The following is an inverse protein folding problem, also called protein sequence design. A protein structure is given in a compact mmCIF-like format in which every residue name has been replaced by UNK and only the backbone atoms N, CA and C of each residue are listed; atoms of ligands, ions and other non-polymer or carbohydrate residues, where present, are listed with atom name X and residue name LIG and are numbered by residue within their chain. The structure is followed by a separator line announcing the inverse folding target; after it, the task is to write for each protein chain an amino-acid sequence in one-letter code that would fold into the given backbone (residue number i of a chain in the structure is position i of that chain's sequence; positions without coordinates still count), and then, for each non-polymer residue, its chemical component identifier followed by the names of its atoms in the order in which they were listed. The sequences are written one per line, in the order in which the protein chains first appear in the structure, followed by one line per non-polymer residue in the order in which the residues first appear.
data_IF_666199592448
#
_entry.id   IF_666199592448
#
_cell.length_a   1.000
_cell.length_b   1.000
_cell.length_c   1.000
_cell.angle_alpha   90.00
_cell.angle_beta   90.00
_cell.angle_gamma   90.00
#
_symmetry.space_group_name_H-M   'P 1'
#
loop_
_entity.id
_entity.type
_entity.pdbx_description
1 polymer ?
#
# COMPACT_ATOMS: atom_id res chain seq x y z
N UNK A 1 31.93 -0.37 22.72
CA UNK A 1 33.50 -1.16 21.62
C UNK A 1 32.19 -0.90 20.80
N UNK A 2 32.70 -0.49 19.56
CA UNK A 2 32.26 -0.39 17.78
C UNK A 2 33.25 -1.85 17.79
N UNK A 3 32.13 -2.81 17.45
CA UNK A 3 32.53 -4.07 16.76
C UNK A 3 33.19 -4.14 15.33
N UNK A 4 34.63 -4.09 15.31
CA UNK A 4 35.12 -3.83 13.87
C UNK A 4 34.37 -4.59 12.77
N UNK A 5 33.87 -4.09 11.73
CA UNK A 5 33.21 -4.29 10.78
C UNK A 5 34.48 -5.03 10.28
N UNK A 6 34.66 -6.18 10.20
CA UNK A 6 35.44 -7.78 9.23
C UNK A 6 35.41 -6.90 7.78
N UNK A 7 36.29 -6.47 7.46
CA UNK A 7 36.06 -6.85 5.92
C UNK A 7 35.55 -7.50 4.96
N UNK A 8 34.18 -7.42 4.69
CA UNK A 8 33.63 -8.57 3.73
C UNK A 8 34.71 -8.74 2.54
N UNK A 9 35.19 -9.91 1.83
CA UNK A 9 35.39 -10.12 1.11
C UNK A 9 34.77 -10.20 0.06
N UNK A 10 35.96 -10.00 -0.56
CA UNK A 10 35.20 -8.82 -2.46
C UNK A 10 34.79 -10.44 -3.32
N UNK A 11 33.84 -10.52 -4.49
CA UNK A 11 33.57 -11.79 -4.72
C UNK A 11 34.84 -13.06 -5.78
N UNK A 12 35.77 -12.08 -5.49
CA UNK A 12 37.21 -12.35 -6.60
C UNK A 12 37.72 -13.44 -5.22
N UNK A 13 38.07 -12.61 -4.39
CA UNK A 13 38.38 -13.17 -2.70
C UNK A 13 38.05 -14.70 -2.44
N UNK A 14 36.46 -14.42 -2.58
CA UNK A 14 35.53 -16.00 -2.10
C UNK A 14 35.61 -17.10 -3.11
N UNK A 15 36.06 -16.53 -4.35
CA UNK A 15 35.34 -17.64 -5.13
C UNK A 15 37.53 -18.33 -5.60
N UNK A 16 38.43 -17.59 -4.88
CA UNK A 16 39.84 -18.06 -4.97
C UNK A 16 40.30 -18.93 -3.86
N UNK A 17 39.82 -18.51 -2.66
CA UNK A 17 40.20 -19.11 -2.07
C UNK A 17 40.33 -20.46 -1.33
N UNK A 18 39.25 -21.64 -2.31
CA UNK A 18 39.02 -22.72 -1.91
C UNK A 18 40.11 -23.12 -3.26
N UNK A 19 40.28 -22.72 -4.28
CA UNK A 19 40.87 -22.98 -5.72
C UNK A 19 42.85 -23.23 -5.03
N UNK A 20 43.00 -21.81 -4.32
CA UNK A 20 43.96 -21.58 -3.86
C UNK A 20 44.91 -22.35 -3.12
N UNK A 21 43.40 -23.02 -2.09
CA UNK A 21 44.08 -23.76 -1.33
C UNK A 21 43.98 -25.13 -1.67
N UNK A 22 43.22 -25.81 -2.40
CA UNK A 22 43.21 -26.62 -3.79
C UNK A 22 44.89 -27.16 -4.06
N UNK A 23 45.13 -26.19 -4.92
CA UNK A 23 46.34 -25.65 -5.54
C UNK A 23 47.69 -26.29 -4.40
N UNK A 24 47.52 -25.39 -3.12
CA UNK A 24 48.54 -25.73 -2.38
C UNK A 24 48.65 -27.19 -2.13
N UNK A 25 47.51 -27.77 -1.57
CA UNK A 25 47.46 -28.98 -1.61
C UNK A 25 47.67 -30.06 -2.51
N UNK A 26 47.75 -29.56 -3.47
CA UNK A 26 47.82 -30.63 -4.49
C UNK A 26 49.65 -30.64 -4.59
N UNK A 27 50.22 -29.36 -4.59
CA UNK A 27 51.55 -29.08 -4.63
C UNK A 27 52.39 -30.04 -3.70
N UNK A 28 51.41 -30.16 -2.31
CA UNK A 28 52.33 -30.83 -1.28
C UNK A 28 51.86 -32.06 -1.52
N UNK A 29 51.01 -32.37 -1.51
CA UNK A 29 51.03 -34.27 -2.02
C UNK A 29 52.14 -34.70 -3.17
N UNK A 30 52.05 -33.63 -4.31
CA UNK A 30 52.80 -34.16 -5.55
C UNK A 30 54.63 -34.22 -4.63
N UNK A 31 54.69 -33.22 -4.22
CA UNK A 31 56.39 -33.05 -3.37
C UNK A 31 56.21 -34.33 -2.49
N UNK A 32 55.92 -34.88 -1.67
CA UNK A 32 55.37 -36.00 -0.85
C UNK A 32 55.74 -37.16 -2.10
N UNK A 33 54.83 -37.16 -2.67
CA UNK A 33 55.33 -38.68 -3.65
C UNK A 33 55.97 -38.41 -4.74
N UNK A 34 56.71 -37.78 -5.18
CA UNK A 34 57.95 -37.05 -6.23
C UNK A 34 59.15 -37.63 -4.84
N UNK A 35 58.94 -37.15 -3.33
CA UNK A 35 60.20 -37.60 -2.77
C UNK A 35 59.97 -39.10 -2.33
N UNK A 36 58.77 -39.73 -2.35
CA UNK A 36 58.73 -41.26 -2.17
C UNK A 36 59.12 -41.94 -3.36
N UNK A 37 58.62 -41.47 -4.82
CA UNK A 37 59.06 -42.33 -5.99
C UNK A 37 61.30 -42.41 -5.74
N UNK A 38 61.61 -41.34 -5.31
CA UNK A 38 62.92 -41.17 -5.24
C UNK A 38 63.81 -42.55 -4.27
N UNK A 39 62.76 -42.21 -3.45
CA UNK A 39 63.47 -43.16 -2.00
C UNK A 39 63.06 -44.88 -2.80
N UNK A 40 62.14 -44.80 -3.42
CA UNK A 40 61.44 -46.44 -4.23
C UNK A 40 62.34 -46.83 -5.67
N UNK A 41 63.19 -45.66 -5.84
CA UNK A 41 64.24 -45.94 -7.32
C UNK A 41 63.48 -45.65 -8.80
N UNK A 42 62.45 -45.52 -8.31
CA UNK A 42 61.61 -45.44 -9.48
C UNK A 42 61.27 -44.08 -10.61
N UNK A 43 62.42 -42.87 -9.78
CA UNK A 43 62.21 -41.35 -10.47
C UNK A 43 64.18 -40.83 -10.21
N UNK A 44 64.67 -40.10 -11.17
CA UNK A 44 66.20 -39.84 -10.90
C UNK A 44 65.78 -38.71 -9.70
N UNK A 45 66.97 -39.05 -8.83
CA UNK A 45 67.31 -37.74 -7.55
C UNK A 45 68.04 -38.15 -6.81
N UNK A 46 68.16 -36.69 -5.59
CA UNK A 46 69.08 -37.23 -4.33
C UNK A 46 67.88 -38.27 -3.10
N UNK A 47 68.19 -38.97 -2.74
CA UNK A 47 66.88 -39.73 -1.86
C UNK A 47 66.49 -38.54 -0.75
N UNK A 48 65.52 -37.82 -0.87
CA UNK A 48 65.31 -37.59 0.63
C UNK A 48 65.56 -37.84 2.19
N UNK A 49 66.18 -37.31 3.20
CA UNK A 49 66.75 -37.78 4.51
C UNK A 49 65.21 -38.33 5.09
N UNK A 50 65.29 -39.16 6.27
CA UNK A 50 63.80 -39.51 6.65
C UNK A 50 62.84 -38.39 7.42
N UNK A 51 63.61 -37.58 8.01
CA UNK A 51 63.32 -36.22 8.41
C UNK A 51 63.01 -35.14 7.59
N UNK A 52 62.89 -34.84 6.18
CA UNK A 52 62.88 -34.16 5.36
C UNK A 52 61.34 -35.08 4.80
N UNK A 53 61.29 -36.11 4.62
CA UNK A 53 59.98 -36.75 4.21
C UNK A 53 59.27 -36.67 5.33
N UNK A 54 59.57 -36.59 6.66
CA UNK A 54 58.65 -36.28 7.67
C UNK A 54 58.00 -35.08 7.86
N UNK A 55 58.47 -33.91 7.56
CA UNK A 55 58.21 -32.19 7.28
C UNK A 55 57.26 -32.37 6.03
N UNK A 56 57.97 -33.14 4.62
CA UNK A 56 56.89 -32.93 3.51
C UNK A 56 55.50 -33.56 3.90
N UNK A 57 55.35 -34.73 4.33
CA UNK A 57 54.12 -35.22 5.09
C UNK A 57 53.36 -34.61 5.98
N UNK A 58 54.13 -33.84 6.73
CA UNK A 58 52.88 -33.28 8.09
C UNK A 58 52.58 -31.87 6.96
N UNK A 59 53.19 -31.27 6.43
CA UNK A 59 53.36 -30.17 5.02
C UNK A 59 51.46 -30.38 4.38
N UNK A 60 52.04 -31.53 3.90
CA UNK A 60 51.25 -31.76 2.78
C UNK A 60 49.73 -31.82 3.58
N UNK A 61 49.53 -32.59 4.94
CA UNK A 61 48.72 -32.84 5.93
C UNK A 61 47.83 -31.71 6.52
N UNK A 62 48.78 -30.32 6.86
CA UNK A 62 48.26 -29.13 6.92
C UNK A 62 48.02 -28.32 5.81
N UNK A 63 48.54 -28.70 4.44
CA UNK A 63 47.58 -27.95 3.06
C UNK A 63 45.86 -28.50 3.14
N UNK A 64 45.89 -30.08 3.85
CA UNK A 64 44.78 -30.83 3.72
C UNK A 64 43.89 -29.93 4.47
N UNK A 65 44.37 -29.59 5.81
CA UNK A 65 43.49 -28.97 6.99
C UNK A 65 42.85 -27.71 6.31
N UNK A 66 43.93 -27.03 5.68
CA UNK A 66 43.81 -25.65 4.68
C UNK A 66 42.45 -25.36 3.94
N UNK A 67 42.74 -27.00 3.31
CA UNK A 67 41.18 -27.01 1.80
C UNK A 67 39.93 -26.71 3.15
N UNK A 68 39.73 -27.74 4.38
CA UNK A 68 39.05 -27.94 4.87
C UNK A 68 38.34 -26.20 5.49
N UNK A 69 39.24 -25.70 5.69
CA UNK A 69 39.30 -24.72 6.37
C UNK A 69 38.41 -23.18 5.71
N UNK A 70 38.91 -23.42 4.13
CA UNK A 70 39.18 -22.65 3.26
C UNK A 70 37.34 -22.65 2.96
N UNK A 71 36.92 -23.93 2.72
CA UNK A 71 35.56 -24.54 1.97
C UNK A 71 34.47 -23.83 3.50
N UNK A 72 34.70 -24.24 4.61
CA UNK A 72 34.59 -23.50 6.20
C UNK A 72 33.70 -21.58 5.82
N UNK A 73 34.96 -21.52 5.72
CA UNK A 73 34.57 -19.99 5.39
C UNK A 73 34.23 -19.52 4.25
N UNK A 74 34.33 -20.14 3.18
CA UNK A 74 33.58 -19.59 1.88
C UNK A 74 31.71 -20.14 2.38
N UNK A 75 31.49 -20.99 2.97
CA UNK A 75 30.20 -21.43 3.34
C UNK A 75 29.42 -20.57 4.61
N UNK A 76 30.16 -19.96 5.40
CA UNK A 76 29.96 -18.79 6.45
C UNK A 76 29.80 -17.58 5.82
N UNK A 77 30.39 -17.24 5.03
CA UNK A 77 30.20 -15.92 3.87
C UNK A 77 29.38 -15.99 2.96
N UNK A 78 29.04 -17.33 2.34
CA UNK A 78 27.44 -17.36 1.57
C UNK A 78 26.55 -17.22 2.61
N UNK A 79 26.20 -17.65 3.70
CA UNK A 79 25.45 -17.99 4.92
C UNK A 79 25.16 -16.34 4.95
N UNK A 80 26.24 -15.40 5.83
CA UNK A 80 26.41 -14.45 5.97
C UNK A 80 25.92 -13.58 4.76
N UNK A 81 25.98 -13.66 3.54
CA UNK A 81 24.89 -12.73 2.57
C UNK A 81 23.67 -13.25 2.10
N UNK A 82 23.66 -14.10 2.61
CA UNK A 82 21.93 -14.76 2.60
C UNK A 82 20.93 -14.34 3.71
N UNK A 83 21.62 -14.40 4.47
CA UNK A 83 20.90 -13.68 5.91
C UNK A 83 20.80 -12.51 5.93
N UNK A 84 22.08 -11.42 5.37
CA UNK A 84 21.95 -9.75 5.01
C UNK A 84 20.77 -9.59 3.76
N UNK A 85 20.92 -10.61 2.16
CA UNK A 85 19.55 -10.54 1.63
C UNK A 85 18.07 -11.08 2.10
N UNK A 86 17.97 -11.63 3.07
CA UNK A 86 16.48 -11.87 3.53
C UNK A 86 16.18 -11.24 4.51
N UNK A 87 17.18 -10.19 5.19
CA UNK A 87 16.63 -9.07 6.24
C UNK A 87 16.65 -7.62 5.67
N UNK A 88 17.16 -7.35 4.51
CA UNK A 88 17.05 -6.46 3.79
C UNK A 88 15.63 -6.87 2.80
N UNK A 89 15.26 -7.88 2.24
CA UNK A 89 13.86 -8.50 1.74
C UNK A 89 12.77 -7.77 3.20
N UNK A 90 13.13 -8.51 4.11
CA UNK A 90 11.95 -8.45 5.75
C UNK A 90 11.92 -6.51 5.11
N UNK A 91 13.04 -6.01 5.51
CA UNK A 91 13.00 -4.48 6.04
C UNK A 91 12.28 -3.65 4.42
N UNK A 92 12.18 -4.62 3.14
CA UNK A 92 11.58 -3.96 1.98
C UNK A 92 9.93 -4.08 2.55
N UNK A 93 9.38 -5.20 2.82
CA UNK A 93 8.15 -5.67 3.06
C UNK A 93 7.66 -4.69 4.48
N UNK A 94 7.69 -4.55 5.32
CA UNK A 94 7.86 -3.76 6.34
C UNK A 94 7.47 -2.41 6.08
N UNK A 95 8.70 -1.65 5.75
CA UNK A 95 7.93 -0.27 5.23
C UNK A 95 7.10 -0.15 3.90
N UNK A 96 6.57 -1.19 3.29
CA UNK A 96 6.25 -1.66 2.25
C UNK A 96 4.60 -1.40 2.90
N UNK A 97 4.52 -2.16 3.97
CA UNK A 97 2.99 -2.52 4.90
C UNK A 97 2.85 -1.03 5.72
N UNK A 98 4.12 -0.36 6.04
CA UNK A 98 3.81 0.90 7.05
C UNK A 98 3.49 2.17 5.82
N UNK A 99 3.83 1.80 4.75
CA UNK A 99 3.10 3.10 3.90
C UNK A 99 1.73 2.53 3.30
N UNK A 100 1.80 1.49 3.56
CA UNK A 100 -0.01 0.89 3.00
C UNK A 100 -0.71 1.36 4.10
N UNK A 101 -0.88 0.75 5.21
CA UNK A 101 -1.07 1.38 6.50
C UNK A 101 -1.30 2.89 6.71
N UNK A 102 -0.48 3.77 6.38
CA UNK A 102 -0.33 5.24 6.56
C UNK A 102 -0.97 5.73 5.13
N UNK A 103 -1.27 5.10 3.98
CA UNK A 103 -2.02 5.81 3.15
C UNK A 103 -3.75 4.84 3.30
N UNK A 104 -4.14 4.16 3.77
CA UNK A 104 -5.81 3.53 4.14
C UNK A 104 -5.57 4.85 5.54
N UNK A 105 -5.41 5.16 6.24
CA UNK A 105 -5.32 6.14 7.54
C UNK A 105 -5.89 6.90 6.62
N UNK A 106 -5.63 7.65 5.55
CA UNK A 106 -5.22 8.83 4.80
C UNK A 106 -6.93 8.72 4.20
N UNK A 107 -7.26 7.58 3.72
CA UNK A 107 -8.33 7.50 2.89
C UNK A 107 -9.35 7.62 3.81
N UNK A 108 -9.34 6.98 5.16
CA UNK A 108 -10.37 6.72 5.98
C UNK A 108 -10.40 8.86 6.30
N UNK A 109 -9.38 9.06 6.98
CA UNK A 109 -10.07 10.08 7.31
C UNK A 109 -10.30 11.21 6.24
N UNK A 110 -10.49 10.91 5.27
CA UNK A 110 -10.65 11.61 3.84
C UNK A 110 -12.24 11.42 3.91
N UNK A 111 -12.55 9.48 3.89
CA UNK A 111 -14.13 9.69 3.93
C UNK A 111 -14.82 9.87 5.28
N UNK A 112 -14.22 10.18 6.29
CA UNK A 112 -14.42 10.84 7.40
C UNK A 112 -15.08 12.27 7.24
N UNK A 113 -14.09 12.98 6.69
CA UNK A 113 -14.33 14.73 5.76
C UNK A 113 -15.68 14.52 5.18
N UNK A 114 -15.49 13.67 4.20
CA UNK A 114 -16.83 13.38 3.35
C UNK A 114 -18.20 13.43 4.13
N UNK A 115 -18.69 12.59 5.05
CA UNK A 115 -19.22 12.07 5.70
C UNK A 115 -19.68 13.60 6.57
N UNK A 116 -18.82 13.81 7.16
CA UNK A 116 -18.80 15.32 8.05
C UNK A 116 -19.64 16.27 7.25
N UNK A 117 -18.69 16.21 5.82
CA UNK A 117 -19.22 17.72 5.36
C UNK A 117 -20.68 17.73 4.61
N UNK A 118 -21.08 16.32 4.60
CA UNK A 118 -22.50 15.71 4.09
C UNK A 118 -23.66 16.44 5.07
N UNK A 119 -22.79 15.59 6.52
CA UNK A 119 -24.07 16.11 7.76
C UNK A 119 -24.23 17.31 8.01
N UNK A 120 -23.26 18.29 8.05
CA UNK A 120 -22.82 20.01 8.06
C UNK A 120 -24.08 20.51 6.90
N UNK A 121 -23.80 19.77 5.92
CA UNK A 121 -24.78 20.06 4.39
C UNK A 121 -26.35 19.98 4.74
N UNK A 122 -26.69 18.63 5.05
CA UNK A 122 -27.69 18.16 5.44
C UNK A 122 -28.55 19.35 6.79
N UNK A 123 -27.56 19.58 7.80
CA UNK A 123 -28.28 20.37 8.67
C UNK A 123 -28.08 21.74 8.30
N UNK A 124 -27.59 22.14 7.83
CA UNK A 124 -28.13 23.61 6.73
C UNK A 124 -28.87 23.47 6.24
N UNK A 125 -28.98 22.63 5.12
CA UNK A 125 -30.01 22.25 4.69
C UNK A 125 -31.76 22.62 5.62
N UNK A 126 -31.66 21.22 6.28
CA UNK A 126 -32.82 21.63 7.85
C UNK A 126 -32.94 22.85 8.31
N UNK A 127 -32.15 23.62 8.52
CA UNK A 127 -32.01 25.14 9.27
C UNK A 127 -32.58 25.97 8.38
N UNK A 128 -32.55 25.89 6.89
CA UNK A 128 -33.09 26.37 5.64
C UNK A 128 -34.67 26.20 5.70
N UNK A 129 -34.96 25.44 5.46
CA UNK A 129 -36.29 24.88 5.83
C UNK A 129 -37.19 25.68 6.79
N UNK A 130 -36.57 24.81 7.96
CA UNK A 130 -36.91 25.62 9.06
C UNK A 130 -37.23 27.00 9.28
N UNK A 131 -36.51 28.17 9.35
CA UNK A 131 -36.32 29.14 8.47
C UNK A 131 -37.65 29.26 7.98
N UNK A 132 -37.79 28.96 6.40
CA UNK A 132 -38.88 29.24 5.57
C UNK A 132 -40.48 28.80 6.39
N UNK A 133 -40.14 27.47 6.79
CA UNK A 133 -41.74 27.06 7.54
C UNK A 133 -41.78 28.17 9.04
N UNK A 134 -40.63 28.68 9.50
CA UNK A 134 -41.26 29.97 10.62
C UNK A 134 -41.90 31.13 9.67
N UNK A 135 -41.00 31.40 8.83
CA UNK A 135 -41.32 33.12 8.04
C UNK A 135 -42.65 32.69 7.55
N UNK A 136 -43.48 31.48 6.90
CA UNK A 136 -44.62 31.18 6.70
C UNK A 136 -45.66 31.13 7.41
N UNK A 137 -45.49 30.86 8.54
CA UNK A 137 -46.19 31.31 9.81
C UNK A 137 -46.34 32.43 10.54
N UNK A 138 -45.27 32.86 10.24
CA UNK A 138 -45.28 34.84 10.89
C UNK A 138 -45.91 35.63 9.64
N UNK A 139 -46.28 35.29 8.51
CA UNK A 139 -46.70 35.81 7.60
C UNK A 139 -48.52 35.33 7.48
N UNK A 140 -48.74 34.26 8.14
CA UNK A 140 -50.49 34.06 8.16
C UNK A 140 -50.51 34.98 9.81
N UNK A 141 -49.51 34.65 10.32
CA UNK A 141 -50.27 35.18 11.83
C UNK A 141 -50.30 37.00 11.69
N UNK A 142 -49.75 37.41 11.33
CA UNK A 142 -49.60 38.78 10.03
C UNK A 142 -50.85 39.12 9.48
N UNK A 143 -51.86 38.38 8.66
CA UNK A 143 -53.14 38.22 8.30
C UNK A 143 -52.65 38.68 6.80
N UNK A 144 -51.77 37.76 6.43
CA UNK A 144 -51.22 37.74 4.72
C UNK A 144 -52.02 36.26 4.62
N UNK A 145 -52.53 36.91 3.84
CA UNK A 145 -53.32 35.38 2.56
C UNK A 145 -52.60 34.31 1.83
N UNK A 146 -52.69 33.49 2.34
CA UNK A 146 -52.06 32.23 1.67
C UNK A 146 -51.92 32.24 0.21
N UNK A 147 -50.94 31.72 -0.74
CA UNK A 147 -50.83 31.91 -2.02
C UNK A 147 -51.10 30.95 -2.72
N UNK A 148 -51.74 30.29 -3.35
CA UNK A 148 -52.02 29.35 -4.26
C UNK A 148 -51.35 29.38 -5.48
N UNK A 149 -49.80 29.19 -5.80
CA UNK A 149 -48.62 29.39 -6.74
C UNK A 149 -47.44 30.41 -6.50
N UNK A 150 -46.75 31.25 -6.86
CA UNK A 150 -45.18 31.66 -7.48
C UNK A 150 -45.79 32.81 -7.45
N UNK A 151 -46.16 33.52 -6.19
CA UNK A 151 -46.53 35.26 -6.44
C UNK A 151 -46.71 35.90 -5.38
N UNK A 152 -46.03 36.62 -4.78
CA UNK A 152 -46.03 37.94 -4.11
C UNK A 152 -48.09 38.52 -3.99
N UNK A 153 -48.69 38.62 -2.77
CA UNK A 153 -49.63 39.31 -2.90
C UNK A 153 -49.54 41.28 -3.11
N UNK A 154 -50.73 41.70 -3.18
CA UNK A 154 -50.44 43.04 -3.66
C UNK A 154 -49.19 44.05 -2.46
N UNK A 155 -48.69 43.47 -1.65
CA UNK A 155 -48.60 44.15 -0.66
C UNK A 155 -47.05 43.56 -0.63
N UNK A 156 -46.47 42.59 -1.83
CA UNK A 156 -45.25 42.29 -1.68
C UNK A 156 -44.59 41.25 -1.13
N UNK A 157 -45.65 40.40 -0.18
CA UNK A 157 -45.31 39.47 0.77
C UNK A 157 -46.49 38.11 -0.06
N UNK A 158 -45.89 37.06 0.36
CA UNK A 158 -46.75 35.78 -0.15
C UNK A 158 -46.09 34.64 0.75
N UNK A 159 -46.82 33.54 1.05
CA UNK A 159 -46.59 31.98 1.12
C UNK A 159 -47.19 30.99 0.74
N UNK A 160 -47.05 30.10 0.61
CA UNK A 160 -47.63 28.45 0.57
C UNK A 160 -46.84 27.56 1.09
N UNK A 161 -47.65 26.59 1.05
CA UNK A 161 -46.54 24.72 1.48
C UNK A 161 -45.35 24.78 1.23
N UNK A 162 -44.93 25.56 -0.16
CA UNK A 162 -43.47 25.07 -0.95
C UNK A 162 -42.88 26.34 -1.07
N UNK A 163 -43.35 27.34 -0.90
CA UNK A 163 -42.90 28.65 -1.03
C UNK A 163 -43.18 29.97 0.31
N UNK A 164 -42.03 30.96 0.50
CA UNK A 164 -41.72 32.22 1.22
C UNK A 164 -41.44 32.76 -0.42
N UNK A 165 -42.34 33.77 -0.36
CA UNK A 165 -42.15 35.24 -1.43
C UNK A 165 -41.76 36.27 -0.59
N UNK A 166 -40.89 36.74 -1.16
CA UNK A 166 -40.50 38.88 -0.37
C UNK A 166 -40.38 39.13 -1.78
N UNK A 167 -41.13 40.01 -1.90
CA UNK A 167 -40.98 41.56 -3.34
C UNK A 167 -41.16 40.19 -4.56
N UNK A 168 -39.89 40.33 -5.68
CA UNK A 168 -39.80 39.70 -6.59
C UNK A 168 -39.13 37.88 -6.36
N UNK A 169 -38.81 38.26 -5.20
CA UNK A 169 -37.56 36.72 -4.69
C UNK A 169 -38.81 35.93 -4.13
N UNK A 170 -38.59 34.70 -4.32
CA UNK A 170 -38.88 33.46 -4.28
C UNK A 170 -37.92 32.51 -3.25
N UNK A 171 -38.33 31.95 -2.23
CA UNK A 171 -37.62 31.18 -1.66
C UNK A 171 -38.52 29.72 -1.31
N UNK A 172 -37.32 28.37 -1.71
CA UNK A 172 -38.17 27.28 -1.52
C UNK A 172 -37.50 26.52 -0.54
N UNK A 173 -37.95 25.52 0.03
CA UNK A 173 -37.24 24.38 0.36
C UNK A 173 -36.27 23.66 0.00
N UNK A 174 -35.32 23.09 0.46
CA UNK A 174 -34.50 22.11 -0.39
C UNK A 174 -34.04 21.10 -0.04
N UNK A 175 -34.34 19.96 -0.77
CA UNK A 175 -34.05 18.38 -0.75
C UNK A 175 -33.03 18.21 -0.68
N UNK A 176 -32.54 17.71 0.30
CA UNK A 176 -31.13 17.41 0.64
C UNK A 176 -30.46 16.32 -0.33
N UNK A 177 -31.60 15.22 -0.35
CA UNK A 177 -31.58 13.91 -1.49
C UNK A 177 -31.23 14.55 -2.59
N UNK A 178 -31.90 15.30 -3.43
CA UNK A 178 -32.04 15.86 -5.08
C UNK A 178 -30.35 16.36 -4.86
N UNK A 179 -30.08 17.30 -4.23
CA UNK A 179 -29.01 17.86 -4.23
C UNK A 179 -27.62 16.99 -4.19
N UNK A 180 -27.46 16.09 -3.06
CA UNK A 180 -26.66 15.10 -2.69
C UNK A 180 -26.29 14.11 -4.28
N UNK A 181 -27.37 13.96 -4.87
CA UNK A 181 -28.05 12.85 -5.94
C UNK A 181 -27.15 13.60 -7.21
N UNK A 182 -27.65 15.07 -7.26
CA UNK A 182 -26.48 15.88 -8.53
C UNK A 182 -25.36 16.05 -8.28
N UNK A 183 -24.79 16.13 -6.80
CA UNK A 183 -22.98 16.29 -6.89
C UNK A 183 -22.13 14.69 -7.14
N UNK A 184 -23.08 13.98 -6.77
CA UNK A 184 -22.49 12.26 -6.61
C UNK A 184 -22.98 11.86 -8.02
N UNK A 185 -23.61 12.86 -8.90
CA UNK A 185 -23.72 11.91 -10.68
C UNK A 185 -22.89 13.28 -11.19
N UNK A 186 -22.57 14.29 -10.74
CA UNK A 186 -21.30 15.24 -11.02
C UNK A 186 -19.87 15.16 -10.74
N UNK A 187 -20.04 14.31 -9.54
CA UNK A 187 -18.34 13.92 -9.46
C UNK A 187 -18.39 12.43 -10.04
N UNK A 188 -19.06 11.56 -10.21
CA UNK A 188 -19.13 10.23 -10.92
C UNK A 188 -18.98 10.93 -12.63
N UNK A 189 -19.31 11.62 -13.33
CA UNK A 189 -19.11 12.54 -15.11
C UNK A 189 -17.76 13.11 -14.83
N UNK A 190 -17.40 13.63 -13.77
CA UNK A 190 -16.11 14.28 -13.64
C UNK A 190 -15.15 12.53 -13.56
N UNK A 191 -15.22 11.89 -13.08
CA UNK A 191 -14.19 10.74 -12.76
C UNK A 191 -14.60 9.16 -13.36
N UNK A 192 -15.07 9.22 -14.38
CA UNK A 192 -15.75 7.96 -15.02
C UNK A 192 -15.05 6.20 -15.13
N UNK A 193 -13.54 6.99 -14.56
CA UNK A 193 -12.69 5.32 -14.34
C UNK A 193 -12.33 4.84 -13.37
N UNK A 194 -12.99 5.34 -12.38
CA UNK A 194 -12.46 5.03 -10.51
C UNK A 194 -13.93 5.14 -9.90
N UNK A 195 -15.36 4.93 -10.34
CA UNK A 195 -16.23 4.28 -9.64
C UNK A 195 -16.79 3.79 -10.22
N UNK A 196 -17.04 1.91 -9.54
CA UNK A 196 -18.24 0.80 -10.08
C UNK A 196 -19.05 1.58 -9.00
N UNK A 197 -20.87 1.33 -8.75
CA UNK A 197 -21.57 1.83 -8.10
C UNK A 197 -21.91 0.10 -7.85
N UNK A 198 -21.66 -0.52 -6.45
CA UNK A 198 -22.56 -1.79 -6.32
C UNK A 198 -23.88 -1.41 -5.51
N UNK A 199 -24.54 -1.55 -5.84
CA UNK A 199 -25.80 -1.54 -4.81
C UNK A 199 -26.24 -3.45 -4.57
N UNK A 200 -26.24 -4.23 -3.72
CA UNK A 200 -25.82 -5.60 -3.66
C UNK A 200 -25.12 -6.22 -4.82
N UNK A 201 -25.76 -7.87 -5.18
CA UNK A 201 -25.21 -8.63 -6.13
C UNK A 201 -24.98 -7.75 -8.24
N UNK A 202 -25.63 -7.15 -7.97
CA UNK A 202 -26.08 -5.96 -9.50
C UNK A 202 -24.87 -5.17 -9.65
N UNK A 203 -24.32 -5.39 -10.26
CA UNK A 203 -23.62 -4.11 -10.93
C UNK A 203 -24.24 -3.62 -12.16
N UNK A 204 -24.65 -2.18 -11.51
CA UNK A 204 -25.46 -0.94 -12.53
C UNK A 204 -24.41 -0.83 -13.84
N UNK A 205 -24.23 -1.78 -14.30
CA UNK A 205 -23.29 -1.01 -15.90
C UNK A 205 -23.53 -0.44 -16.76
N UNK A 206 -24.64 -0.14 -16.76
CA UNK A 206 -25.28 0.77 -17.85
C UNK A 206 -26.61 1.62 -17.80
N UNK A 207 -26.94 2.19 -16.30
CA UNK A 207 -28.10 2.74 -16.46
C UNK A 207 -28.31 4.08 -16.17
N UNK A 208 -27.61 5.02 -16.93
CA UNK A 208 -27.46 6.73 -16.67
C UNK A 208 -28.98 7.38 -16.84
N UNK A 209 -29.82 6.04 -16.87
CA UNK A 209 -31.31 6.91 -16.48
C UNK A 209 -32.01 6.58 -15.23
N UNK A 210 -31.78 6.83 -14.09
CA UNK A 210 -32.29 7.12 -13.37
C UNK A 210 -33.02 8.31 -12.58
N UNK A 211 -32.96 8.88 -13.82
CA UNK A 211 -33.70 9.98 -13.59
C UNK A 211 -34.84 10.06 -14.44
N UNK A 212 -35.94 9.73 -13.61
CA UNK A 212 -37.26 9.79 -14.98
C UNK A 212 -37.59 11.53 -15.37
N UNK A 213 -37.86 11.89 -16.03
CA UNK A 213 -38.18 13.89 -16.21
C UNK A 213 -39.45 13.56 -15.49
N UNK A 214 -39.84 13.41 -14.26
CA UNK A 214 -40.54 13.26 -13.33
C UNK A 214 -40.05 13.27 -11.51
N UNK A 215 -39.14 13.48 -11.95
CA UNK A 215 -37.77 13.56 -10.49
C UNK A 215 -38.21 12.99 -9.25
N UNK A 216 -39.01 11.78 -8.76
CA UNK A 216 -39.17 11.00 -7.78
C UNK A 216 -38.48 9.24 -7.98
N UNK A 217 -37.39 9.53 -7.21
CA UNK A 217 -36.80 8.03 -7.12
C UNK A 217 -37.00 8.27 -4.83
N UNK A 218 -38.22 7.20 -5.10
CA UNK A 218 -38.07 6.87 -3.35
C UNK A 218 -37.13 6.09 -3.24
N UNK A 219 -36.16 6.29 -2.32
CA UNK A 219 -35.10 5.91 -1.85
C UNK A 219 -35.61 4.78 -0.63
N UNK A 220 -36.84 4.94 -0.12
CA UNK A 220 -37.37 4.08 0.93
C UNK A 220 -38.15 2.64 0.26
N UNK A 221 -38.52 2.90 -1.05
CA UNK A 221 -38.71 1.48 -1.56
C UNK A 221 -37.59 0.15 -2.05
N UNK A 222 -36.49 1.78 -2.16
CA UNK A 222 -35.10 0.40 -2.84
C UNK A 222 -34.73 -0.09 -1.41
N UNK A 223 -34.95 0.09 0.06
CA UNK A 223 -34.79 -0.54 1.29
C UNK A 223 -35.73 -1.40 1.63
N UNK A 224 -36.54 -1.31 1.32
CA UNK A 224 -37.92 -2.70 1.47
C UNK A 224 -38.22 -3.63 0.89
N UNK A 225 -37.29 -3.55 -0.57
CA UNK A 225 -37.39 -4.95 -1.33
C UNK A 225 -36.78 -5.97 -0.72
N UNK A 226 -35.52 -5.94 0.38
CA UNK A 226 -35.23 -7.33 0.94
C UNK A 226 -35.95 -7.27 2.67
N UNK A 227 -36.96 -7.08 3.14
CA UNK A 227 -37.57 -7.32 4.19
C UNK A 227 -38.48 -8.78 3.96
#
# INVERSE_FOLDING_TARGET
MPKQSQPTMTHAEMSAIVPAAQEQAADAALAVAEAEAVIRGEAPGTPATPEALAQLRLNAEYAGMRVTAAERQLADEQNARRRAEQAAALARVQNGAARDLGQADSIIAALDGCEGAVAALCTALAAHNARLSHWATEMGNAGIAATHGEGAGPEGFGYSEDCVTVGTKVYRPMQAGVLLGALLHRALADYPRHFRYYTGTTELADRCDLIDSNGTVDLHDLIRKDA
#
